data_IF_538682387434
#
_entry.id   IF_538682387434
#
_cell.length_a   1.000
_cell.length_b   1.000
_cell.length_c   1.000
_cell.angle_alpha   90.00
_cell.angle_beta   90.00
_cell.angle_gamma   90.00
#
_symmetry.space_group_name_H-M   'P 1'
#
loop_
_entity.id
_entity.type
_entity.pdbx_description
1 polymer ?
#
# COMPACT_ATOMS: atom_id res chain seq x y z
N UNK A 1 -23.94 0.66 -0.42
CA UNK A 1 -22.56 0.47 -1.57
C UNK A 1 -21.59 -0.17 -1.09
N UNK A 2 -21.31 -1.55 -1.62
CA UNK A 2 -20.12 -2.16 -0.79
C UNK A 2 -18.76 -1.79 -2.45
N UNK A 3 -17.75 -1.45 -2.53
CA UNK A 3 -16.81 -1.34 -3.36
C UNK A 3 -15.33 -1.01 -3.16
N UNK A 4 -14.26 -1.97 -3.77
CA UNK A 4 -13.08 -1.62 -3.94
C UNK A 4 -12.27 -1.09 -5.06
N UNK A 5 -11.74 -0.16 -4.62
CA UNK A 5 -10.62 0.59 -5.39
C UNK A 5 -8.98 -0.20 -5.05
N UNK A 6 -8.47 -0.40 -6.52
CA UNK A 6 -7.38 -1.23 -6.02
C UNK A 6 -6.40 -0.01 -6.81
N UNK A 7 -5.20 0.72 -5.59
CA UNK A 7 -4.25 1.19 -6.22
C UNK A 7 -2.90 -0.23 -6.46
N UNK A 8 -2.18 0.04 -7.67
CA UNK A 8 -1.51 -0.75 -8.24
C UNK A 8 -0.30 -0.08 -8.74
N UNK A 9 1.47 -0.23 -7.97
CA UNK A 9 1.67 0.62 -8.71
C UNK A 9 3.31 -0.88 -9.30
N UNK A 10 3.24 -0.74 -10.61
CA UNK A 10 4.64 -1.20 -10.79
C UNK A 10 5.72 -0.51 -11.71
N UNK A 11 6.62 -1.08 -11.15
CA UNK A 11 8.27 -1.01 -11.85
C UNK A 11 9.15 -1.46 -12.33
N UNK A 12 8.88 -3.33 -12.63
CA UNK A 12 9.74 -4.28 -12.89
C UNK A 12 8.99 -4.68 -14.56
N UNK A 13 9.38 -4.43 -15.86
CA UNK A 13 8.90 -5.06 -16.89
C UNK A 13 8.23 -6.78 -16.45
N UNK A 14 7.40 -7.52 -17.08
CA UNK A 14 6.73 -8.42 -16.51
C UNK A 14 6.17 -8.88 -15.20
N UNK A 15 6.37 -7.92 -14.44
CA UNK A 15 5.73 -7.79 -13.01
C UNK A 15 4.10 -8.17 -13.41
N UNK A 16 3.31 -7.20 -14.19
CA UNK A 16 1.94 -7.14 -14.28
C UNK A 16 1.67 -8.47 -14.68
N UNK A 17 2.16 -9.44 -15.49
CA UNK A 17 1.64 -10.39 -16.02
C UNK A 17 1.48 -11.75 -14.40
N UNK A 18 2.43 -11.23 -13.61
CA UNK A 18 2.47 -11.77 -12.74
C UNK A 18 1.70 -11.82 -11.04
N UNK A 19 1.62 -10.55 -11.27
CA UNK A 19 0.62 -10.11 -10.68
C UNK A 19 -0.89 -10.11 -11.13
N UNK A 20 -1.40 -10.34 -11.93
CA UNK A 20 -2.71 -10.65 -12.51
C UNK A 20 -2.66 -12.28 -12.70
N UNK A 21 -1.87 -13.13 -12.62
CA UNK A 21 -1.91 -14.58 -12.30
C UNK A 21 -2.27 -14.44 -11.25
N UNK A 22 -1.23 -13.82 -9.98
CA UNK A 22 -1.98 -14.22 -8.23
C UNK A 22 -3.06 -13.34 -8.08
N UNK A 23 -3.74 -12.18 -8.33
CA UNK A 23 -4.54 -11.45 -7.73
C UNK A 23 -5.75 -11.23 -9.30
N UNK A 24 -5.57 -11.93 -10.31
CA UNK A 24 -6.51 -11.64 -11.63
C UNK A 24 -7.82 -11.46 -10.72
N UNK A 25 -8.72 -12.18 -9.93
CA UNK A 25 -9.76 -12.08 -9.43
C UNK A 25 -10.11 -11.11 -8.36
N UNK A 26 -9.03 -10.61 -7.44
CA UNK A 26 -9.27 -8.94 -7.02
C UNK A 26 -9.52 -7.80 -7.88
N UNK A 27 -8.70 -8.05 -9.14
CA UNK A 27 -8.99 -6.98 -10.37
C UNK A 27 -10.27 -7.13 -10.88
N UNK A 28 -10.51 -7.98 -11.51
CA UNK A 28 -12.17 -8.28 -11.57
C UNK A 28 -13.27 -8.03 -10.39
N UNK A 29 -12.99 -8.28 -9.41
CA UNK A 29 -13.82 -7.36 -8.35
C UNK A 29 -13.56 -6.49 -7.92
N UNK A 30 -12.64 -5.44 -8.40
CA UNK A 30 -12.46 -4.07 -8.68
C UNK A 30 -13.28 -3.01 -9.05
N UNK A 31 -13.99 -1.87 -8.49
CA UNK A 31 -14.85 -1.37 -9.76
C UNK A 31 -13.96 -0.71 -10.00
N UNK A 32 -12.45 -0.04 -9.76
CA UNK A 32 -11.98 0.30 -10.72
C UNK A 32 -10.29 0.40 -10.27
N UNK A 33 -9.48 0.57 -10.63
CA UNK A 33 -8.08 0.48 -10.93
C UNK A 33 -7.42 1.44 -11.18
N UNK A 34 -6.59 1.65 -9.87
CA UNK A 34 -5.55 3.23 -10.39
C UNK A 34 -4.33 2.88 -10.51
N UNK A 35 -3.62 2.16 -11.95
CA UNK A 35 -2.31 1.82 -11.96
C UNK A 35 -0.96 2.86 -12.25
N UNK A 36 -0.09 3.03 -11.84
CA UNK A 36 0.92 3.98 -11.82
C UNK A 36 1.75 3.12 -12.10
N UNK A 37 3.19 3.77 -13.04
CA UNK A 37 4.12 3.01 -12.94
C UNK A 37 5.23 4.07 -13.93
N UNK A 38 6.60 3.75 -13.74
CA UNK A 38 7.40 4.68 -13.96
C UNK A 38 7.99 4.95 -15.30
N UNK A 39 8.01 3.86 -16.25
CA UNK A 39 8.16 3.68 -17.40
C UNK A 39 7.35 2.87 -18.70
N UNK A 40 7.41 3.30 -19.26
CA UNK A 40 6.33 3.24 -20.63
C UNK A 40 6.23 1.63 -20.69
N UNK A 41 7.03 0.91 -20.89
CA UNK A 41 7.80 -0.35 -21.51
C UNK A 41 6.29 -1.16 -20.56
N UNK A 42 6.21 -0.76 -19.17
CA UNK A 42 5.26 -1.74 -18.08
C UNK A 42 4.56 -1.24 -18.25
N UNK A 43 4.17 -0.18 -18.43
CA UNK A 43 2.32 0.74 -18.83
C UNK A 43 2.22 -0.07 -19.87
N UNK A 44 3.05 -0.12 -21.53
CA UNK A 44 2.32 -0.69 -22.25
C UNK A 44 1.82 -2.21 -22.22
N UNK A 45 2.92 -3.21 -21.44
CA UNK A 45 2.00 -4.26 -20.81
C UNK A 45 1.11 -4.75 -20.43
N UNK A 46 0.09 -3.81 -19.34
CA UNK A 46 -0.69 -3.88 -19.01
C UNK A 46 -2.17 -3.75 -19.88
N UNK A 47 -1.32 -3.07 -21.21
CA UNK A 47 -2.63 -2.39 -22.70
C UNK A 47 -3.28 -3.74 -22.92
N UNK A 48 -2.30 -4.84 -23.28
CA UNK A 48 -2.78 -6.03 -23.97
C UNK A 48 -4.11 -7.12 -23.02
N UNK A 49 -4.00 -6.76 -21.79
CA UNK A 49 -4.50 -7.75 -20.90
C UNK A 49 -5.79 -7.06 -20.33
N UNK A 50 -5.65 -5.53 -19.97
CA UNK A 50 -6.80 -4.81 -19.29
C UNK A 50 -7.76 -4.28 -19.98
N UNK A 51 -7.91 -4.57 -21.03
CA UNK A 51 -9.38 -4.17 -22.00
C UNK A 51 -10.56 -5.07 -21.31
N UNK A 52 -10.45 -5.52 -20.33
CA UNK A 52 -12.01 -6.35 -19.62
C UNK A 52 -12.07 -5.60 -18.73
N UNK A 53 -10.59 -5.31 -17.77
CA UNK A 53 -10.66 -4.83 -16.34
C UNK A 53 -11.84 -3.50 -16.25
N UNK A 54 -12.65 -2.89 -15.32
CA UNK A 54 -13.36 -2.26 -15.24
C UNK A 54 -12.38 -0.67 -14.43
N UNK A 55 -13.14 0.40 -14.99
CA UNK A 55 -12.39 1.70 -14.60
C UNK A 55 -11.09 2.00 -14.81
N UNK A 56 -10.06 1.29 -15.42
CA UNK A 56 -8.51 1.18 -15.02
C UNK A 56 -8.07 2.60 -15.42
N UNK A 57 -7.46 2.89 -14.78
CA UNK A 57 -6.84 4.83 -15.18
C UNK A 57 -4.98 4.09 -14.52
N UNK A 58 -4.40 4.57 -16.01
CA UNK A 58 -3.06 4.04 -15.84
C UNK A 58 -2.49 5.81 -16.12
N UNK A 59 -1.23 5.86 -15.02
CA UNK A 59 -0.72 7.40 -14.87
C UNK A 59 0.79 6.93 -14.57
N UNK A 60 1.60 7.33 -15.68
CA UNK A 60 3.04 7.78 -15.74
C UNK A 60 3.88 8.63 -14.75
N UNK A 61 4.46 8.14 -14.06
CA UNK A 61 4.66 8.89 -12.56
C UNK A 61 6.40 8.89 -13.30
N UNK A 62 6.88 10.06 -12.00
CA UNK A 62 8.18 9.79 -12.30
C UNK A 62 8.42 8.98 -10.74
N UNK A 63 9.81 7.89 -10.68
CA UNK A 63 10.49 7.33 -9.76
C UNK A 63 11.18 7.94 -8.60
N UNK A 64 9.87 8.86 -7.94
CA UNK A 64 10.17 9.14 -6.90
C UNK A 64 9.46 8.53 -5.03
N UNK A 65 9.95 7.72 -4.07
CA UNK A 65 9.58 7.24 -3.48
C UNK A 65 9.29 5.60 -3.47
N UNK A 66 9.44 4.97 -4.65
CA UNK A 66 9.59 4.06 -5.20
C UNK A 66 7.71 3.72 -4.96
N UNK A 67 7.07 2.65 -5.27
CA UNK A 67 5.66 2.30 -4.38
C UNK A 67 5.10 3.06 -3.60
N UNK A 68 5.67 3.63 -2.48
CA UNK A 68 4.82 4.68 -1.83
C UNK A 68 4.51 5.89 -2.88
N UNK A 69 5.40 6.52 -3.12
CA UNK A 69 5.19 7.94 -4.18
C UNK A 69 4.32 7.71 -5.17
N UNK A 70 4.18 6.55 -6.11
CA UNK A 70 2.83 5.41 -7.33
C UNK A 70 1.30 5.93 -6.24
N UNK A 71 1.89 5.11 -5.16
CA UNK A 71 0.03 5.02 -4.58
C UNK A 71 -0.26 6.69 -3.81
N UNK A 72 0.66 7.58 -3.50
CA UNK A 72 0.54 8.97 -3.16
C UNK A 72 -0.02 9.47 -4.44
N UNK A 73 0.16 9.54 -5.42
CA UNK A 73 -0.50 9.95 -6.79
C UNK A 73 -1.43 9.28 -6.70
N UNK A 74 -1.73 8.19 -6.78
CA UNK A 74 -2.77 7.03 -7.20
C UNK A 74 -3.83 7.73 -6.42
N UNK A 75 -3.69 7.89 -4.72
CA UNK A 75 -4.66 8.13 -3.75
C UNK A 75 -4.83 9.87 -4.16
N UNK A 76 -3.87 10.29 -4.64
CA UNK A 76 -4.19 12.09 -4.96
C UNK A 76 -5.17 11.92 -5.90
N UNK A 77 -5.24 11.26 -7.29
CA UNK A 77 -6.46 10.71 -8.27
C UNK A 77 -7.64 10.76 -7.61
N UNK A 78 -7.51 9.61 -7.10
CA UNK A 78 -8.69 8.72 -5.98
C UNK A 78 -9.68 10.02 -5.66
N UNK A 79 -8.75 10.52 -4.97
CA UNK A 79 -9.57 11.58 -3.96
C UNK A 79 -10.07 12.72 -5.06
N UNK A 80 -9.31 13.07 -6.02
CA UNK A 80 -10.07 14.44 -7.05
C UNK A 80 -11.34 14.05 -8.15
N UNK A 81 -10.82 12.84 -8.42
CA UNK A 81 -11.47 12.31 -9.88
C UNK A 81 -12.25 11.21 -9.88
N UNK A 82 -12.18 10.42 -8.60
CA UNK A 82 -13.09 8.76 -8.38
C UNK A 82 -14.28 9.16 -7.66
N UNK A 83 -15.18 7.87 -8.31
CA UNK A 83 -16.00 7.75 -7.06
C UNK A 83 -15.47 7.10 -5.69
N UNK A 84 -15.86 7.68 -4.60
CA UNK A 84 -15.33 6.62 -3.63
C UNK A 84 -15.82 5.42 -3.41
N UNK A 85 -15.03 4.35 -3.03
CA UNK A 85 -15.40 3.12 -2.67
C UNK A 85 -15.07 2.62 -1.22
N UNK A 86 -15.93 1.54 -0.66
CA UNK A 86 -16.09 1.54 1.17
C UNK A 86 -14.14 1.10 1.62
N UNK A 87 -13.48 0.09 0.18
CA UNK A 87 -12.66 -0.08 0.71
C UNK A 87 -11.49 0.05 -0.80
N UNK A 88 -10.21 0.21 -0.16
CA UNK A 88 -9.22 0.84 -1.29
C UNK A 88 -7.83 -0.24 -1.00
N UNK A 89 -7.31 -0.98 -2.17
CA UNK A 89 -6.67 -2.09 -1.86
C UNK A 89 -5.12 -1.59 -2.24
N UNK A 90 -3.91 -1.44 -1.77
CA UNK A 90 -2.60 -1.21 -2.31
C UNK A 90 -1.85 -2.62 -2.80
N UNK A 91 -1.47 -2.30 -3.91
CA UNK A 91 -0.51 -3.22 -4.27
C UNK A 91 0.33 -2.68 -4.73
N UNK A 92 1.58 -3.56 -5.02
CA UNK A 92 2.81 -3.35 -6.19
C UNK A 92 3.42 -4.32 -6.47
N UNK A 93 4.51 -4.27 -7.17
CA UNK A 93 5.68 -5.54 -7.63
C UNK A 93 6.42 -6.12 -6.45
N UNK A 94 6.96 -7.03 -6.62
CA UNK A 94 8.21 -7.45 -5.47
C UNK A 94 8.61 -8.35 -6.28
N UNK A 95 10.11 -7.40 -6.42
CA UNK A 95 11.27 -8.27 -7.04
C UNK A 95 12.11 -8.13 -6.10
N UNK A 96 12.59 -9.34 -5.70
CA UNK A 96 13.65 -9.22 -4.81
C UNK A 96 14.73 -10.42 -5.23
N UNK A 97 16.11 -9.89 -5.49
CA UNK A 97 16.61 -10.81 -6.56
C UNK A 97 17.78 -11.56 -5.67
N UNK A 98 18.01 -11.02 -3.81
CA UNK A 98 18.48 -11.77 -3.17
C UNK A 98 17.92 -12.75 -2.64
N UNK A 99 16.00 -13.10 -2.67
CA UNK A 99 15.90 -13.90 -1.83
C UNK A 99 15.98 -15.47 -2.68
N UNK A 100 16.34 -16.17 -1.52
CA UNK A 100 16.94 -17.95 -1.83
C UNK A 100 15.55 -18.36 -2.05
N UNK A 101 14.28 -17.69 -1.65
CA UNK A 101 13.02 -18.47 -2.13
C UNK A 101 11.72 -17.45 -2.41
N UNK A 102 12.46 -16.62 -3.00
CA UNK A 102 11.05 -15.17 -3.75
C UNK A 102 10.02 -15.28 -3.98
N UNK A 103 9.44 -17.03 -5.00
CA UNK A 103 8.49 -17.14 -5.22
C UNK A 103 7.87 -17.16 -3.54
N UNK A 104 7.78 -18.36 -2.68
CA UNK A 104 7.11 -18.27 -1.70
C UNK A 104 6.76 -16.88 -0.45
N UNK A 105 7.60 -16.15 -0.63
CA UNK A 105 7.55 -14.77 0.08
C UNK A 105 6.32 -14.25 -0.39
N UNK A 106 6.45 -14.27 -2.05
CA UNK A 106 5.53 -13.17 -3.05
C UNK A 106 4.16 -13.92 -2.81
N UNK A 107 4.05 -15.60 -2.58
CA UNK A 107 2.75 -15.90 -2.87
C UNK A 107 2.07 -15.39 -1.35
N UNK A 108 2.77 -15.23 -0.26
CA UNK A 108 2.03 -15.43 1.06
C UNK A 108 1.83 -13.56 0.70
N UNK A 109 2.79 -12.75 0.36
CA UNK A 109 2.23 -11.05 0.37
C UNK A 109 1.34 -10.86 0.01
N UNK A 110 1.08 -11.46 -1.50
CA UNK A 110 -0.24 -11.30 -2.38
C UNK A 110 -1.26 -11.72 -1.69
N UNK A 111 -1.29 -13.22 -1.07
CA UNK A 111 -2.30 -14.15 -0.12
C UNK A 111 -3.64 -13.02 0.14
N UNK A 112 -3.54 -11.73 0.55
CA UNK A 112 -5.02 -11.46 0.94
C UNK A 112 -5.96 -10.82 -0.21
N UNK A 113 -5.19 -11.05 -2.02
CA UNK A 113 -5.88 -10.61 -2.88
C UNK A 113 -5.46 -11.64 -3.86
N UNK A 114 -5.55 -13.07 -2.86
CA UNK A 114 -6.34 -14.05 -4.17
C UNK A 114 -7.48 -13.93 -4.23
N UNK A 115 -8.55 -15.09 -5.03
CA UNK A 115 -9.63 -15.05 -4.37
C UNK A 115 -10.08 -15.37 -3.47
N UNK A 116 -9.53 -16.41 -2.46
CA UNK A 116 -10.01 -16.92 -1.08
C UNK A 116 -9.35 -15.64 0.00
N UNK A 117 -8.49 -14.75 -0.83
CA UNK A 117 -8.07 -14.20 0.47
C UNK A 117 -8.81 -13.22 0.12
N UNK A 118 -9.19 -12.59 -0.72
CA UNK A 118 -9.89 -10.99 -0.87
C UNK A 118 -10.80 -11.50 -0.11
N UNK A 119 -11.99 -12.77 -0.11
CA UNK A 119 -13.27 -12.68 0.07
C UNK A 119 -13.32 -12.81 1.72
N UNK A 120 -11.85 -13.31 2.31
CA UNK A 120 -11.90 -13.23 4.08
C UNK A 120 -11.65 -11.89 4.41
N UNK A 121 -10.39 -10.84 3.13
CA UNK A 121 -10.26 -9.80 4.05
C UNK A 121 -11.36 -8.37 3.95
N UNK A 122 -12.45 -8.57 2.87
CA UNK A 122 -13.77 -8.12 2.92
C UNK A 122 -14.79 -8.84 4.33
N UNK A 123 -14.87 -9.77 4.22
CA UNK A 123 -15.43 -10.60 5.12
C UNK A 123 -15.35 -9.93 6.96
N UNK A 124 -13.87 -9.97 6.91
CA UNK A 124 -13.20 -9.26 8.31
C UNK A 124 -13.50 -7.67 8.59
N UNK A 125 -13.39 -7.65 7.45
CA UNK A 125 -13.48 -5.85 7.39
C UNK A 125 -15.05 -5.55 7.48
N UNK A 126 -15.59 -5.97 6.84
CA UNK A 126 -17.66 -6.35 6.83
C UNK A 126 -18.38 -6.61 8.34
N UNK A 127 -17.25 -7.38 8.71
CA UNK A 127 -17.81 -7.71 10.71
C UNK A 127 -17.47 -7.16 11.80
N UNK A 128 -16.18 -6.23 11.22
CA UNK A 128 -16.03 -5.82 12.54
C UNK A 128 -15.50 -4.45 12.36
N UNK A 129 -16.04 -3.51 12.52
CA UNK A 129 -15.77 -2.02 12.43
C UNK A 129 -14.64 -1.06 12.72
N UNK A 130 -14.05 -2.09 13.69
CA UNK A 130 -12.66 -1.46 14.61
C UNK A 130 -11.22 -1.81 13.17
N UNK A 131 -11.99 -2.62 12.66
CA UNK A 131 -10.78 -3.63 12.05
C UNK A 131 -10.16 -2.03 10.68
N UNK A 132 -9.25 -1.52 10.57
CA UNK A 132 -8.90 -0.43 9.92
C UNK A 132 -8.59 -0.82 8.34
N UNK A 133 -7.35 -1.71 8.34
CA UNK A 133 -6.92 -2.61 7.40
C UNK A 133 -6.67 -3.87 7.64
N UNK A 134 -6.23 -4.72 6.51
CA UNK A 134 -6.14 -6.40 6.71
C UNK A 134 -5.37 -6.62 5.66
N UNK A 135 -3.71 -7.28 5.83
CA UNK A 135 -2.69 -7.85 5.33
C UNK A 135 -2.84 -9.13 5.27
N UNK A 136 -1.66 -9.36 5.05
CA UNK A 136 -0.72 -11.21 5.11
C UNK A 136 -0.35 -11.30 6.77
N UNK A 137 -0.66 -11.90 7.44
CA UNK A 137 -0.39 -12.33 8.75
C UNK A 137 0.63 -12.11 9.36
N UNK A 138 1.68 -12.71 8.18
CA UNK A 138 3.34 -13.02 8.68
C UNK A 138 3.87 -11.76 8.65
N UNK A 139 3.19 -10.82 7.92
CA UNK A 139 3.65 -9.44 7.40
C UNK A 139 3.25 -8.28 8.28
N UNK A 140 2.32 -8.62 9.07
CA UNK A 140 2.31 -7.75 10.15
C UNK A 140 2.97 -7.69 11.37
N UNK A 141 3.89 -6.65 12.14
CA UNK A 141 4.98 -6.65 12.44
C UNK A 141 5.00 -5.18 13.11
N UNK A 142 5.48 -5.39 14.63
CA UNK A 142 5.30 -4.20 15.57
C UNK A 142 7.00 -3.94 15.81
N UNK A 143 7.54 -3.05 15.31
CA UNK A 143 9.24 -2.46 16.08
C UNK A 143 9.07 -1.74 17.25
N UNK A 144 7.99 -0.98 17.73
CA UNK A 144 7.97 -0.12 18.33
C UNK A 144 8.35 -0.65 19.67
N UNK A 145 9.30 -0.19 20.71
CA UNK A 145 9.38 -0.59 21.87
C UNK A 145 8.95 0.60 23.18
N UNK A 146 8.08 0.12 24.06
CA UNK A 146 7.55 1.24 24.62
C UNK A 146 8.25 1.34 25.94
N UNK A 147 9.61 0.76 26.13
CA UNK A 147 10.40 1.16 27.08
C UNK A 147 11.33 1.64 26.83
N UNK A 148 11.77 1.99 25.65
CA UNK A 148 12.64 3.05 25.41
C UNK A 148 12.13 4.44 24.15
N UNK A 149 10.84 4.01 24.14
CA UNK A 149 9.80 4.83 23.10
C UNK A 149 10.75 5.12 21.57
N UNK A 150 11.30 3.96 21.37
CA UNK A 150 12.00 3.68 20.24
C UNK A 150 11.10 2.87 19.12
N UNK A 151 11.96 3.00 17.50
CA UNK A 151 11.56 1.85 16.80
C UNK A 151 12.70 1.02 16.71
N UNK A 152 12.85 -0.11 16.83
CA UNK A 152 14.07 -1.31 16.30
C UNK A 152 14.47 -1.17 14.64
N UNK A 153 14.51 -0.18 13.94
CA UNK A 153 15.34 -0.12 12.65
C UNK A 153 15.46 1.18 12.66
N UNK A 154 16.93 0.97 10.87
CA UNK A 154 17.25 2.42 10.42
C UNK A 154 16.20 3.55 10.31
N UNK A 155 14.77 3.24 10.52
CA UNK A 155 13.82 4.34 10.49
C UNK A 155 13.86 5.29 11.40
N UNK A 156 14.35 4.70 12.98
CA UNK A 156 13.53 5.38 14.14
C UNK A 156 13.49 6.63 14.13
N UNK A 157 14.18 8.18 13.59
CA UNK A 157 14.69 9.27 13.70
C UNK A 157 13.77 9.82 12.62
N UNK A 158 13.33 9.39 11.51
CA UNK A 158 12.59 10.06 10.37
C UNK A 158 11.27 9.74 10.82
N UNK A 159 10.72 8.30 11.27
CA UNK A 159 9.66 7.83 11.90
C UNK A 159 8.76 8.67 13.02
N UNK A 160 9.81 9.05 14.02
CA UNK A 160 9.09 9.76 15.02
C UNK A 160 9.44 11.31 14.94
N UNK A 161 9.87 11.74 13.66
CA UNK A 161 10.06 13.20 13.31
C UNK A 161 8.53 13.39 12.33
N UNK A 162 8.32 12.28 11.40
CA UNK A 162 7.20 12.32 10.53
C UNK A 162 5.70 11.60 11.62
N UNK A 163 5.94 10.86 12.46
CA UNK A 163 4.86 10.57 13.71
C UNK A 163 4.59 12.25 14.30
N UNK A 164 5.77 13.25 14.57
CA UNK A 164 5.28 14.40 15.17
C UNK A 164 4.61 15.61 14.55
N UNK A 165 5.22 15.49 12.88
CA UNK A 165 4.93 16.56 11.84
C UNK A 165 3.27 16.17 11.53
N UNK A 166 2.77 15.11 11.32
CA UNK A 166 1.37 14.71 11.32
C UNK A 166 0.76 14.53 12.39
N UNK A 167 1.00 14.57 13.99
CA UNK A 167 0.90 14.65 15.34
C UNK A 167 -0.52 12.78 15.15
N UNK A 168 0.52 12.05 15.05
CA UNK A 168 0.22 11.01 15.13
C UNK A 168 0.17 10.67 16.29
N UNK A 169 -0.80 9.36 16.60
CA UNK A 169 -1.11 9.71 18.09
C UNK A 169 -1.33 7.54 17.94
N UNK A 170 -0.35 6.58 18.00
CA UNK A 170 -0.94 5.77 17.92
C UNK A 170 -0.64 4.42 19.16
N UNK A 171 -1.28 3.70 19.71
CA UNK A 171 -1.15 2.96 20.41
C UNK A 171 0.02 1.72 20.62
N UNK A 172 -0.28 1.12 19.31
CA UNK A 172 0.29 -0.01 18.82
C UNK A 172 1.43 -0.20 17.89
N UNK A 173 1.23 0.55 17.16
CA UNK A 173 2.23 1.14 15.90
C UNK A 173 2.44 -0.62 15.36
N UNK A 174 1.73 -1.22 15.20
CA UNK A 174 1.46 -2.33 13.97
C UNK A 174 1.33 -1.85 12.72
N UNK A 175 2.37 -2.76 11.80
CA UNK A 175 1.91 -2.29 10.46
C UNK A 175 1.87 -3.44 9.68
N UNK A 176 1.94 -3.66 7.96
CA UNK A 176 1.64 -4.57 7.37
C UNK A 176 2.97 -4.34 6.36
N UNK A 177 4.39 -4.99 6.82
CA UNK A 177 5.41 -4.48 6.08
C UNK A 177 5.04 -5.12 4.93
N UNK A 178 5.81 -4.36 3.70
CA UNK A 178 5.49 -4.52 1.99
C UNK A 178 4.41 -4.02 1.40
N UNK A 179 3.58 -3.23 2.37
CA UNK A 179 2.39 -1.82 2.17
C UNK A 179 1.71 -2.60 1.19
N UNK A 180 0.74 -4.44 1.07
CA UNK A 180 0.32 -4.85 0.78
C UNK A 180 -0.76 -5.38 1.26
N UNK A 181 -1.91 -4.36 1.26
CA UNK A 181 -3.01 -4.50 2.21
C UNK A 181 -4.00 -3.81 1.60
N UNK A 182 -5.61 -4.12 1.97
CA UNK A 182 -6.85 -3.84 1.81
C UNK A 182 -6.96 -2.60 3.47
N UNK A 183 -7.62 -1.56 3.29
CA UNK A 183 -7.99 -0.36 3.92
C UNK A 183 -8.87 -0.07 3.77
N UNK A 184 -10.02 0.54 4.78
CA UNK A 184 -11.07 1.41 4.69
C UNK A 184 -10.96 2.61 4.19
N UNK A 185 -11.67 3.34 2.76
CA UNK A 185 -11.13 4.10 2.26
C UNK A 185 -11.31 5.16 2.92
N UNK A 186 -12.32 5.73 4.14
CA UNK A 186 -12.70 6.47 4.89
C UNK A 186 -10.97 6.81 6.09
N UNK A 187 -10.19 6.25 5.78
CA UNK A 187 -9.10 6.18 6.95
C UNK A 187 -8.61 7.60 6.08
N UNK A 188 -7.88 6.86 4.61
CA UNK A 188 -6.92 7.70 3.77
C UNK A 188 -7.56 8.99 3.61
N UNK A 189 -9.46 8.69 3.53
CA UNK A 189 -9.82 10.06 2.86
C UNK A 189 -9.81 11.56 3.87
N UNK A 190 -9.73 10.86 5.47
CA UNK A 190 -9.97 11.89 6.34
C UNK A 190 -8.49 12.48 6.66
N UNK A 191 -7.75 11.64 6.64
CA UNK A 191 -6.55 12.15 6.62
C UNK A 191 -5.20 12.52 5.23
N UNK A 192 -6.10 12.31 4.36
CA UNK A 192 -5.44 13.37 3.39
C UNK A 192 -6.58 14.55 2.73
N UNK A 193 -7.34 14.37 3.33
CA UNK A 193 -8.13 15.92 3.35
C UNK A 193 -7.44 16.65 3.65
N UNK A 194 -6.89 16.39 4.92
CA UNK A 194 -6.12 17.34 5.87
C UNK A 194 -4.44 18.05 5.27
N UNK A 195 -4.33 16.71 5.05
CA UNK A 195 -2.82 16.52 4.50
C UNK A 195 -2.42 16.22 3.19
N UNK A 196 -2.30 17.11 1.54
CA UNK A 196 -2.54 16.41 0.49
C UNK A 196 -1.11 15.75 0.49
N UNK A 197 -1.80 14.87 -0.60
CA UNK A 197 -0.84 13.26 -0.48
C UNK A 197 0.36 14.07 -1.48
N UNK A 198 0.31 14.70 -2.48
CA UNK A 198 1.36 15.35 -3.27
C UNK A 198 2.32 15.37 -2.21
N UNK A 199 2.31 16.67 -1.10
CA UNK A 199 3.19 17.04 -0.32
C UNK A 199 4.00 15.82 0.21
N UNK A 200 2.86 15.34 1.01
CA UNK A 200 3.53 14.24 1.34
C UNK A 200 4.31 13.05 0.77
N UNK A 201 4.37 13.06 -0.77
CA UNK A 201 5.44 12.72 -1.62
C UNK A 201 6.61 13.68 -1.77
N UNK A 202 6.31 14.82 -1.78
CA UNK A 202 7.61 15.72 -1.92
C UNK A 202 8.86 14.88 -1.25
N UNK A 203 9.05 14.74 -0.04
CA UNK A 203 10.19 14.59 0.21
C UNK A 203 10.78 12.79 0.24
N UNK A 204 10.14 11.91 -0.28
CA UNK A 204 10.39 11.19 -1.07
C UNK A 204 11.48 11.30 -1.86
N UNK A 205 12.83 9.72 -1.43
CA UNK A 205 13.80 9.48 -2.53
C UNK A 205 13.49 9.18 -3.83
N UNK A 206 15.05 10.09 -4.39
CA UNK A 206 14.59 10.28 -6.05
C UNK A 206 15.04 8.47 -6.46
N UNK A 207 14.81 8.13 -7.25
CA UNK A 207 15.36 6.84 -7.92
C UNK A 207 14.43 5.49 -6.97
N UNK A 208 15.65 4.51 -7.41
CA UNK A 208 15.47 2.95 -6.59
C UNK A 208 16.70 3.21 -5.18
N UNK A 209 16.44 4.35 -4.24
CA UNK A 209 17.49 4.60 -3.06
C UNK A 209 17.29 2.72 -2.21
N UNK A 210 18.23 2.59 -1.54
CA UNK A 210 18.10 1.02 -0.47
C UNK A 210 18.56 1.53 0.87
N UNK A 211 17.69 1.44 1.99
CA UNK A 211 18.15 1.57 3.10
C UNK A 211 18.72 0.53 3.92
N UNK A 212 19.70 0.27 3.21
CA UNK A 212 20.62 -0.35 3.79
C UNK A 212 21.89 -0.01 5.24
N UNK A 213 21.99 1.82 5.14
CA UNK A 213 22.87 2.28 6.18
C UNK A 213 22.09 3.33 7.26
N UNK A 214 21.15 4.03 6.03
CA UNK A 214 20.34 4.89 6.20
C UNK A 214 18.85 4.98 6.29
N UNK A 215 17.62 5.29 7.34
CA UNK A 215 16.53 5.33 7.22
C UNK A 215 15.99 6.25 5.47
N UNK A 216 14.75 5.86 5.07
CA UNK A 216 14.03 6.46 3.94
C UNK A 216 12.88 7.05 4.56
N UNK A 217 12.33 8.09 3.73
CA UNK A 217 10.72 8.55 3.87
C UNK A 217 10.12 7.56 3.53
N UNK A 218 10.77 6.59 2.23
CA UNK A 218 10.11 5.96 1.63
C UNK A 218 9.57 4.59 2.76
N UNK A 219 10.57 3.72 3.22
CA UNK A 219 10.13 3.18 4.09
C UNK A 219 9.78 3.38 5.60
N UNK A 220 9.61 4.70 5.46
CA UNK A 220 8.92 5.31 7.07
C UNK A 220 7.64 5.35 6.68
N UNK A 221 7.51 5.71 5.74
CA UNK A 221 5.99 6.11 5.15
C UNK A 221 5.15 4.35 4.80
N UNK A 222 5.79 3.64 4.55
CA UNK A 222 5.38 2.02 4.52
C UNK A 222 4.82 1.54 5.86
N UNK A 223 4.77 2.53 7.02
CA UNK A 223 4.69 2.09 8.52
C UNK A 223 3.48 3.04 8.75
N UNK A 224 3.77 4.22 8.18
CA UNK A 224 2.46 5.41 8.20
C UNK A 224 1.45 4.83 8.21
N UNK A 225 1.41 4.62 6.92
CA UNK A 225 -0.29 4.20 6.39
C UNK A 225 -1.11 2.97 7.16
N UNK A 226 -0.49 2.80 8.41
CA UNK A 226 -0.97 1.96 9.21
C UNK A 226 -1.09 3.03 10.49
N UNK A 227 0.26 3.31 11.17
CA UNK A 227 -0.10 4.61 11.84
C UNK A 227 -1.48 5.35 11.97
N UNK A 228 -1.86 5.85 10.71
CA UNK A 228 -2.63 6.63 10.35
C UNK A 228 -4.27 6.40 10.66
N UNK A 229 -4.32 4.35 10.54
CA UNK A 229 -5.43 4.16 10.99
C UNK A 229 -5.61 3.76 12.44
N UNK A 230 -4.42 3.44 13.11
CA UNK A 230 -4.48 3.21 14.62
C UNK A 230 -4.62 4.83 15.07
N UNK A 231 -3.82 5.73 15.08
CA UNK A 231 -4.65 6.89 15.11
C UNK A 231 -5.85 7.43 15.22
N UNK A 232 -6.49 7.07 14.40
CA UNK A 232 -8.19 7.08 14.25
C UNK A 232 -8.79 5.96 14.99
N UNK A 233 -8.07 5.10 15.80
CA UNK A 233 -8.39 4.27 16.48
C UNK A 233 -9.46 2.92 15.79
N UNK A 234 -8.47 2.68 14.48
CA UNK A 234 -8.82 1.50 14.01
C UNK A 234 -7.56 0.30 14.63
N UNK A 235 -7.65 -0.83 14.37
CA UNK A 235 -7.06 -1.95 14.31
C UNK A 235 -6.48 -2.31 12.93
N UNK A 236 -5.07 -3.09 13.28
CA UNK A 236 -4.64 -3.26 12.05
C UNK A 236 -4.19 -5.12 12.11
N UNK A 237 -4.98 -6.04 11.32
CA UNK A 237 -5.28 -7.27 11.27
C UNK A 237 -4.24 -7.94 10.13
N UNK A 238 -4.40 -9.09 10.54
CA UNK A 238 -3.85 -10.07 9.55
C UNK A 238 -4.77 -11.49 9.22
N UNK A 239 -4.27 -12.19 8.01
CA UNK A 239 -5.30 -13.08 7.41
C UNK A 239 -4.56 -14.47 7.22
#
# INVERSE_FOLDING_TARGET
MTGLTLFIHLYYPGSWQTLEKKCGGAFRQARQIILTACHDDVLDETMSSTGKLPGIVRLKVPNKGKDIGGKLIALCYYLRCCQKTTYIGLLHDKVSPQTINASYWSDTLYSPFSDKGLRKVLQKLDNDSRIGIVGAKRFLKNEFDHGNKSFKTTNDSLLQDLIKEYDLHSRRYDFIAGTIFVCRSAIMEDFFSRHPALEARAPLEEGNVMDLQHGTYTHSWERLFCFIAEHQGYTIEGI
#
